data_IF_243503541261
#
_entry.id   IF_243503541261
#
_cell.length_a   1.000
_cell.length_b   1.000
_cell.length_c   1.000
_cell.angle_alpha   90.00
_cell.angle_beta   90.00
_cell.angle_gamma   90.00
#
_symmetry.space_group_name_H-M   'P 1'
#
loop_
_entity.id
_entity.type
_entity.pdbx_description
1 polymer ?
#
# COMPACT_ATOMS: atom_id res chain seq x y z
N UNK A 1 16.33 19.79 26.45
CA UNK A 1 14.73 20.65 26.29
C UNK A 1 14.15 20.07 27.14
N UNK A 2 13.55 20.77 28.08
CA UNK A 2 11.93 20.42 29.15
C UNK A 2 11.39 20.18 28.79
N UNK A 3 10.10 18.91 28.43
CA UNK A 3 9.13 18.76 28.26
C UNK A 3 8.34 18.43 29.40
N UNK A 4 7.61 19.71 28.88
CA UNK A 4 6.22 19.89 30.04
C UNK A 4 4.86 19.64 29.37
N UNK A 5 4.57 18.69 30.26
CA UNK A 5 2.90 18.00 29.49
C UNK A 5 1.93 18.96 29.96
N UNK A 6 0.73 19.02 29.98
CA UNK A 6 -0.18 19.58 29.99
C UNK A 6 -1.28 18.74 31.20
N UNK A 7 -2.03 19.14 31.96
CA UNK A 7 -2.69 18.06 33.00
C UNK A 7 -3.52 17.04 32.17
N UNK A 8 -4.29 17.80 30.64
CA UNK A 8 -4.91 17.25 29.59
C UNK A 8 -4.18 16.05 28.57
N UNK A 9 -2.72 16.50 28.60
CA UNK A 9 -1.68 15.71 27.86
C UNK A 9 -1.63 14.49 29.07
N UNK A 10 -1.17 14.59 30.30
CA UNK A 10 -0.94 13.46 30.88
C UNK A 10 -2.24 12.76 30.79
N UNK A 11 -3.30 12.98 31.22
CA UNK A 11 -4.50 11.97 31.03
C UNK A 11 -4.53 11.27 29.75
N UNK A 12 -4.41 12.08 28.54
CA UNK A 12 -4.63 11.65 27.21
C UNK A 12 -3.59 10.42 27.19
N UNK A 13 -2.40 11.04 27.62
CA UNK A 13 -0.95 10.07 27.39
C UNK A 13 -1.56 8.69 28.39
N UNK A 14 -2.25 8.44 29.48
CA UNK A 14 -2.69 7.18 30.06
C UNK A 14 -3.55 6.62 29.57
N UNK A 15 -4.33 7.54 28.53
CA UNK A 15 -5.74 6.43 28.16
C UNK A 15 -4.79 6.64 26.61
N UNK A 16 -4.00 6.47 26.04
CA UNK A 16 -3.22 6.08 25.29
C UNK A 16 -2.40 4.68 26.00
N UNK A 17 -1.56 4.50 26.71
CA UNK A 17 -1.28 3.74 27.25
C UNK A 17 -2.35 2.51 27.80
N UNK A 18 -3.51 2.99 28.54
CA UNK A 18 -4.35 2.07 28.38
C UNK A 18 -4.71 1.26 27.30
N UNK A 19 -5.61 1.87 26.39
CA UNK A 19 -5.56 1.28 24.99
C UNK A 19 -4.17 0.26 24.45
N UNK A 20 -3.52 0.93 24.44
CA UNK A 20 -1.85 -0.11 23.86
C UNK A 20 -2.33 -1.48 24.80
N UNK A 21 -2.23 -1.04 25.54
CA UNK A 21 -2.21 -2.56 26.71
C UNK A 21 -3.88 -3.25 26.89
N UNK A 22 -4.74 -2.86 26.43
CA UNK A 22 -5.99 -3.88 26.19
C UNK A 22 -5.60 -4.33 24.40
N UNK A 23 -4.80 -3.59 23.43
CA UNK A 23 -4.78 -3.99 22.67
C UNK A 23 -3.87 -5.28 22.27
N UNK A 24 -2.78 -5.02 23.16
CA UNK A 24 -1.65 -6.09 23.76
C UNK A 24 -1.98 -7.54 23.99
N UNK A 25 -3.34 -7.28 24.82
CA UNK A 25 -3.53 -8.09 25.62
C UNK A 25 -4.65 -9.16 24.78
N UNK A 26 -5.41 -8.08 23.67
CA UNK A 26 -6.21 -9.15 22.82
C UNK A 26 -5.29 -9.84 21.70
N UNK A 27 -4.41 -9.51 21.53
CA UNK A 27 -3.30 -9.95 20.71
C UNK A 27 -2.80 -11.11 20.75
N UNK A 28 -2.33 -11.53 21.79
CA UNK A 28 -1.85 -11.96 22.90
C UNK A 28 -3.34 -13.70 23.16
N UNK A 29 -3.98 -12.55 23.49
CA UNK A 29 -5.42 -13.98 23.77
C UNK A 29 -5.55 -14.48 22.83
N UNK A 30 -5.56 -13.75 21.43
CA UNK A 30 -6.31 -14.48 19.93
C UNK A 30 -4.96 -15.77 19.95
N UNK A 31 -3.97 -15.60 19.87
CA UNK A 31 -3.12 -16.68 20.37
C UNK A 31 -2.70 -17.85 20.73
N UNK A 32 -2.78 -17.51 21.85
CA UNK A 32 -2.25 -17.91 23.28
C UNK A 32 -3.68 -18.69 23.82
N UNK A 33 -5.04 -18.60 23.47
CA UNK A 33 -6.59 -19.10 24.35
C UNK A 33 -6.13 -20.63 23.42
N UNK A 34 -6.19 -21.00 25.30
CA UNK A 34 -5.87 -22.77 25.15
C UNK A 34 -7.26 -22.71 25.85
N UNK A 35 -8.46 -23.51 25.05
CA UNK A 35 -9.76 -24.30 25.83
C UNK A 35 -9.38 -24.75 26.84
N UNK A 36 -9.75 -24.25 28.21
CA UNK A 36 -9.88 -24.96 29.71
C UNK A 36 -8.85 -24.32 30.81
N UNK A 37 -8.38 -23.08 30.12
CA UNK A 37 -7.56 -22.17 31.61
C UNK A 37 -8.41 -20.93 31.88
N UNK A 38 -8.20 -20.72 33.15
CA UNK A 38 -9.11 -19.99 33.42
C UNK A 38 -8.15 -18.46 33.46
N UNK A 39 -7.01 -18.19 33.42
CA UNK A 39 -6.16 -17.33 33.71
C UNK A 39 -4.98 -17.02 32.54
N UNK A 40 -5.05 -16.44 31.47
CA UNK A 40 -3.78 -16.05 30.46
C UNK A 40 -2.48 -15.34 31.53
N UNK A 41 -1.32 -15.96 31.04
CA UNK A 41 -0.26 -15.50 31.30
C UNK A 41 0.65 -15.15 30.40
N UNK A 42 0.64 -13.55 30.65
CA UNK A 42 1.41 -12.35 29.41
C UNK A 42 3.02 -12.55 29.46
N UNK A 43 3.73 -13.24 29.19
CA UNK A 43 5.20 -13.17 29.20
C UNK A 43 6.04 -11.46 28.31
N UNK A 44 6.60 -11.37 29.03
CA UNK A 44 7.81 -10.56 28.09
C UNK A 44 7.72 -10.75 26.42
N UNK A 45 8.05 -11.79 26.28
CA UNK A 45 8.43 -12.42 24.76
C UNK A 45 6.98 -12.23 24.24
N UNK A 46 6.02 -12.10 24.55
CA UNK A 46 4.71 -11.94 24.25
C UNK A 46 4.32 -10.71 23.91
N UNK A 47 4.45 -10.26 24.74
CA UNK A 47 4.55 -8.51 24.74
C UNK A 47 5.51 -7.96 23.35
N UNK A 48 6.71 -8.48 22.97
CA UNK A 48 7.87 -8.66 22.01
C UNK A 48 7.35 -8.97 20.98
N UNK A 49 6.55 -10.03 20.81
CA UNK A 49 5.84 -10.34 19.47
C UNK A 49 4.93 -9.61 19.02
N UNK A 50 3.79 -9.34 20.17
CA UNK A 50 2.65 -8.33 19.63
C UNK A 50 3.06 -7.05 18.80
N UNK A 51 4.13 -6.31 19.90
CA UNK A 51 4.71 -5.51 19.79
C UNK A 51 5.09 -4.76 18.21
N UNK A 52 5.57 -5.85 17.77
CA UNK A 52 6.52 -6.03 16.21
C UNK A 52 4.84 -5.86 15.09
N UNK A 53 3.91 -6.45 15.54
CA UNK A 53 2.48 -6.69 14.77
C UNK A 53 2.18 -5.10 14.93
N UNK A 54 2.01 -4.41 16.21
CA UNK A 54 1.88 -3.10 16.28
C UNK A 54 2.70 -1.88 15.59
N UNK A 55 3.31 -1.91 14.83
CA UNK A 55 4.42 -1.19 14.26
C UNK A 55 3.37 0.03 13.33
N UNK A 56 3.69 0.99 14.03
CA UNK A 56 3.22 2.55 13.35
C UNK A 56 3.10 2.49 12.08
N UNK A 57 2.36 1.77 11.17
CA UNK A 57 2.01 1.92 9.52
C UNK A 57 2.03 3.33 8.86
N UNK A 58 3.13 4.08 8.66
CA UNK A 58 3.78 5.08 7.87
C UNK A 58 3.20 4.80 6.74
N UNK A 59 2.24 6.42 6.51
CA UNK A 59 1.49 6.18 5.06
C UNK A 59 2.47 6.07 4.10
N UNK A 60 3.12 5.47 3.46
CA UNK A 60 3.58 5.42 1.97
C UNK A 60 3.63 6.05 0.68
N UNK A 61 2.39 6.92 1.25
CA UNK A 61 1.40 7.38 0.00
C UNK A 61 2.10 8.31 -0.63
N UNK A 62 3.48 8.46 -0.58
CA UNK A 62 4.34 10.19 -1.16
C UNK A 62 4.98 9.07 -2.57
N UNK A 63 5.59 8.48 -1.78
CA UNK A 63 6.45 7.12 -3.19
C UNK A 63 5.50 6.38 -3.98
N UNK A 64 4.31 6.26 -3.39
CA UNK A 64 2.93 5.70 -5.02
C UNK A 64 2.69 6.54 -5.33
N UNK A 65 2.30 7.39 -5.17
CA UNK A 65 1.68 8.65 -6.03
C UNK A 65 2.72 8.82 -7.62
N UNK A 66 3.81 9.00 -7.52
CA UNK A 66 5.28 9.11 -8.26
C UNK A 66 4.65 8.31 -9.45
N UNK A 67 5.21 7.01 -9.06
CA UNK A 67 4.87 6.06 -9.79
C UNK A 67 3.99 5.36 -10.51
N UNK A 68 2.57 5.59 -10.26
CA UNK A 68 1.71 5.94 -10.96
C UNK A 68 1.62 6.87 -11.95
N UNK A 69 2.23 8.21 -11.94
CA UNK A 69 1.89 9.47 -12.62
C UNK A 69 3.13 8.90 -13.69
N UNK A 70 4.21 8.68 -13.37
CA UNK A 70 4.96 8.00 -14.73
C UNK A 70 4.70 6.56 -15.19
N UNK A 71 3.83 5.84 -14.38
CA UNK A 71 3.46 4.99 -15.84
C UNK A 71 2.35 5.29 -16.87
N UNK A 72 1.49 6.46 -16.48
CA UNK A 72 0.45 6.83 -17.50
C UNK A 72 1.09 7.94 -18.47
N UNK A 73 2.18 8.10 -18.36
CA UNK A 73 3.16 8.87 -19.28
C UNK A 73 3.85 7.85 -20.13
N UNK A 74 3.79 6.83 -19.20
CA UNK A 74 4.74 6.31 -20.29
C UNK A 74 3.32 5.37 -21.09
N UNK A 75 2.34 4.93 -20.79
CA UNK A 75 1.32 4.41 -21.73
C UNK A 75 1.36 5.73 -22.40
N UNK A 76 1.05 6.40 -22.58
CA UNK A 76 0.51 7.89 -23.34
C UNK A 76 1.94 7.82 -24.42
N UNK A 77 2.89 8.04 -24.16
CA UNK A 77 3.97 7.87 -24.73
C UNK A 77 4.22 6.55 -26.03
N UNK A 78 3.92 5.56 -25.42
CA UNK A 78 4.17 3.89 -26.40
C UNK A 78 2.90 4.22 -27.30
N UNK A 79 1.76 4.47 -26.63
CA UNK A 79 0.59 4.90 -27.67
C UNK A 79 0.68 5.56 -28.97
N UNK A 80 0.99 7.37 -28.38
CA UNK A 80 1.96 8.24 -29.72
C UNK A 80 2.60 7.25 -30.78
N UNK A 81 3.80 6.70 -30.27
CA UNK A 81 4.79 5.57 -31.12
C UNK A 81 3.87 5.11 -31.73
N UNK A 82 3.24 4.59 -31.35
CA UNK A 82 2.29 3.32 -32.20
C UNK A 82 1.32 3.78 -33.09
N UNK A 83 0.98 4.79 -32.43
CA UNK A 83 0.19 6.00 -33.47
C UNK A 83 0.92 6.55 -34.64
N UNK A 84 1.97 7.44 -34.00
CA UNK A 84 2.95 7.57 -35.08
C UNK A 84 3.77 6.59 -36.33
N UNK A 85 3.53 5.01 -35.95
CA UNK A 85 4.05 4.69 -36.55
C UNK A 85 2.64 4.19 -37.90
N UNK A 86 1.75 4.10 -37.00
CA UNK A 86 0.68 3.77 -38.29
C UNK A 86 0.16 5.02 -39.16
N UNK A 87 0.66 5.76 -39.19
CA UNK A 87 0.22 7.18 -39.91
C UNK A 87 0.98 7.08 -41.29
N UNK A 88 2.52 6.60 -41.60
CA UNK A 88 3.27 6.74 -42.78
C UNK A 88 3.37 5.27 -43.85
N UNK A 89 3.15 4.04 -43.27
CA UNK A 89 2.51 3.07 -44.68
C UNK A 89 1.22 2.14 -44.00
N UNK A 90 0.30 1.65 -44.70
CA UNK A 90 -0.46 0.71 -44.62
C UNK A 90 0.12 -0.32 -43.55
N UNK A 91 -0.43 -1.06 -42.81
CA UNK A 91 -0.05 -1.91 -41.29
C UNK A 91 0.55 -2.91 -41.78
N UNK A 92 0.32 -3.65 -43.31
CA UNK A 92 0.76 -4.81 -43.66
C UNK A 92 2.32 -4.02 -44.27
N UNK A 93 2.34 -3.38 -44.66
CA UNK A 93 3.50 -2.64 -45.49
C UNK A 93 4.89 -2.37 -44.83
N UNK A 94 4.09 -2.02 -43.87
CA UNK A 94 4.66 -1.51 -41.79
C UNK A 94 6.50 -3.25 -41.81
N UNK A 95 5.40 -3.83 -41.32
CA UNK A 95 6.22 -4.91 -41.49
C UNK A 95 7.03 -5.69 -42.23
N UNK A 96 6.65 -5.43 -43.76
CA UNK A 96 7.58 -5.96 -44.83
C UNK A 96 8.55 -5.15 -45.44
N UNK A 97 8.04 -4.27 -45.40
CA UNK A 97 9.15 -3.15 -46.49
C UNK A 97 9.79 -2.46 -45.33
N UNK A 98 9.04 -1.70 -44.55
CA UNK A 98 9.74 -0.79 -43.50
C UNK A 98 9.91 -0.86 -41.88
N UNK A 99 11.38 -2.20 -41.99
CA UNK A 99 11.47 -2.40 -40.55
C UNK A 99 11.99 -1.19 -39.60
N UNK A 100 12.26 -0.28 -39.81
CA UNK A 100 12.45 0.94 -39.02
C UNK A 100 11.20 1.20 -38.39
N UNK A 101 10.22 1.54 -38.85
CA UNK A 101 8.75 2.06 -38.66
C UNK A 101 7.96 0.82 -37.87
N UNK A 102 8.05 -0.76 -37.96
CA UNK A 102 8.10 -1.97 -37.35
C UNK A 102 9.08 -1.61 -35.86
N UNK A 103 9.94 -1.55 -36.13
CA UNK A 103 10.57 -1.75 -34.50
C UNK A 103 9.94 -0.23 -33.58
N UNK A 104 9.63 0.64 -33.95
CA UNK A 104 9.35 1.79 -33.72
C UNK A 104 7.61 1.26 -32.98
N UNK A 105 7.26 0.53 -33.71
CA UNK A 105 5.60 0.27 -33.13
C UNK A 105 6.14 -0.89 -32.23
N UNK A 106 6.63 -1.72 -32.41
CA UNK A 106 6.89 -2.65 -31.39
C UNK A 106 7.52 -2.25 -30.18
N UNK A 107 8.66 -1.34 -29.87
CA UNK A 107 9.07 -0.27 -28.76
C UNK A 107 7.59 0.39 -28.60
N UNK A 108 7.08 0.69 -29.22
CA UNK A 108 5.54 1.75 -28.46
C UNK A 108 4.65 0.51 -27.80
N UNK A 109 4.45 -0.69 -28.59
CA UNK A 109 3.35 -1.88 -27.49
C UNK A 109 4.14 -2.03 -26.83
N UNK A 110 5.59 -2.69 -26.51
CA UNK A 110 6.40 -2.85 -25.18
C UNK A 110 5.95 -1.53 -24.07
N UNK A 111 6.91 -1.04 -24.42
CA UNK A 111 6.38 0.53 -23.32
C UNK A 111 4.94 1.02 -22.66
N UNK A 112 3.87 1.11 -23.69
CA UNK A 112 2.71 0.62 -23.51
C UNK A 112 1.79 -0.67 -22.38
N UNK A 113 2.33 -1.71 -23.16
CA UNK A 113 2.31 -3.27 -21.95
C UNK A 113 2.55 -2.86 -20.77
N UNK A 114 3.95 -2.68 -20.92
CA UNK A 114 4.65 -2.32 -19.35
C UNK A 114 4.32 -1.23 -18.37
N UNK A 115 3.72 0.29 -19.20
CA UNK A 115 3.58 0.69 -18.13
C UNK A 115 1.42 0.67 -17.89
N UNK A 116 1.04 -0.19 -18.60
CA UNK A 116 -0.15 -1.29 -18.37
C UNK A 116 -0.03 -1.74 -17.48
N UNK A 117 0.74 -2.92 -16.97
CA UNK A 117 1.11 -4.07 -15.96
C UNK A 117 1.44 -3.08 -14.67
N UNK A 118 2.52 -2.18 -15.00
CA UNK A 118 2.88 -1.39 -14.07
C UNK A 118 1.52 -0.83 -13.17
N UNK A 119 0.48 0.12 -13.81
CA UNK A 119 -0.61 0.30 -13.52
C UNK A 119 -1.34 -0.31 -12.61
N UNK A 120 -1.74 -1.28 -12.97
CA UNK A 120 -2.72 -2.41 -12.78
C UNK A 120 -1.49 -2.94 -11.50
N UNK A 121 -0.55 -3.44 -11.28
CA UNK A 121 -0.01 -3.43 -10.11
C UNK A 121 0.13 -2.45 -9.03
N UNK A 122 -0.03 -1.14 -9.24
CA UNK A 122 0.04 -0.35 -8.27
C UNK A 122 -1.58 -0.35 -8.04
N UNK A 123 -2.52 -0.86 -8.67
CA UNK A 123 -4.07 -0.34 -7.87
C UNK A 123 -4.24 -1.57 -7.28
N UNK A 124 -3.90 -2.51 -7.82
CA UNK A 124 -3.71 -3.70 -6.91
C UNK A 124 -2.77 -3.87 -5.46
N UNK A 125 -1.85 -2.96 -5.11
CA UNK A 125 -1.52 -2.24 -3.88
C UNK A 125 -2.08 -1.67 -3.58
N UNK A 126 -2.49 -0.42 -3.96
CA UNK A 126 -3.36 0.53 -3.44
C UNK A 126 -4.77 -0.21 -2.56
N UNK A 127 -5.37 -1.03 -3.05
CA UNK A 127 -6.36 -1.68 -2.60
C UNK A 127 -6.39 -1.46 -1.29
N UNK A 128 -4.96 -2.99 -0.99
CA UNK A 128 -4.81 -3.50 0.12
C UNK A 128 -4.37 -2.69 1.35
N UNK A 129 -3.96 -1.11 0.59
CA UNK A 129 -4.02 -0.29 1.43
C UNK A 129 -5.22 0.48 2.17
N UNK A 130 -5.76 0.94 1.12
CA UNK A 130 -7.37 1.40 1.72
C UNK A 130 -7.82 0.25 2.62
N UNK A 131 -8.05 -0.85 2.39
CA UNK A 131 -8.58 -2.16 3.06
C UNK A 131 -7.71 -1.84 4.85
N UNK A 132 -6.79 -2.16 4.86
CA UNK A 132 -6.70 -1.82 6.33
C UNK A 132 -6.90 -0.62 6.45
N UNK A 133 -6.59 0.99 6.22
CA UNK A 133 -7.01 2.37 6.77
C UNK A 133 -8.30 2.23 6.52
N UNK A 134 -9.68 1.30 6.35
CA UNK A 134 -10.81 0.90 6.75
C UNK A 134 -11.16 0.35 7.93
N UNK A 135 -10.51 -0.86 7.99
CA UNK A 135 -10.29 -1.42 9.15
C UNK A 135 -10.05 -0.65 10.15
N UNK A 136 -9.03 0.32 10.08
CA UNK A 136 -8.56 1.12 11.33
C UNK A 136 -9.50 2.02 11.94
N UNK A 137 -10.00 2.53 10.43
CA UNK A 137 -11.02 3.84 10.80
C UNK A 137 -12.27 3.26 11.87
N UNK A 138 -13.15 1.90 11.48
CA UNK A 138 -13.98 1.38 11.95
C UNK A 138 -13.58 0.63 13.06
N UNK A 139 -12.80 0.56 13.50
CA UNK A 139 -11.85 0.05 14.73
C UNK A 139 -12.08 1.37 15.70
N UNK A 140 -11.38 2.34 15.44
CA UNK A 140 -11.74 3.79 16.05
C UNK A 140 -12.72 4.44 16.27
N UNK A 141 -13.48 4.24 15.58
CA UNK A 141 -15.22 4.64 15.70
C UNK A 141 -15.95 3.56 16.45
N UNK A 142 -15.49 2.38 16.52
CA UNK A 142 -16.64 1.25 17.25
C UNK A 142 -15.82 1.78 19.13
N UNK A 143 -14.97 2.04 18.91
CA UNK A 143 -14.07 2.32 20.42
C UNK A 143 -14.76 3.73 20.85
N UNK A 144 -15.81 4.39 19.99
CA UNK A 144 -16.10 5.92 20.33
C UNK A 144 -17.37 5.50 20.66
N UNK A 145 -18.24 4.74 20.72
CA UNK A 145 -19.47 4.14 21.02
C UNK A 145 -19.93 3.49 21.98
#
# INVERSE_FOLDING_TARGET
>A
MKVIYTEAAEQEMLNFQQQQKAMLESLVGERKVVFGDEVLEITASDIKEASRKIQIFRPTNIRFSNVQVISKVYVVLGALMMIGAIFYPRISELFYENRAQAMIFLMGAVITVLGVLANYFYALRRRRYLEVERMMIDSAQRNKE
#
